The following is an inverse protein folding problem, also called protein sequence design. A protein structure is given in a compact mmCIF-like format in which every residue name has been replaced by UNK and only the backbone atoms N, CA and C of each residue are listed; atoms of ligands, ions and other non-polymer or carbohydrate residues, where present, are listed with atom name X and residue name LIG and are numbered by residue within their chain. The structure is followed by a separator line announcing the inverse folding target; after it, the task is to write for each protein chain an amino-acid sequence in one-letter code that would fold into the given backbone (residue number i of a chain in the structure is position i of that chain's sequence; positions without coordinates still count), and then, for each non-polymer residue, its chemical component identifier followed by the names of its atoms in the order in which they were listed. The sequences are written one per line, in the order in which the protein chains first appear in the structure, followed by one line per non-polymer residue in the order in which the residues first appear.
data_IF_875715582481
#
_entry.id   IF_875715582481
#
_cell.length_a   1.000
_cell.length_b   1.000
_cell.length_c   1.000
_cell.angle_alpha   90.00
_cell.angle_beta   90.00
_cell.angle_gamma   90.00
#
_symmetry.space_group_name_H-M   'P 1'
#
loop_
_entity.id
_entity.type
_entity.pdbx_description
1 polymer ?
#
# COMPACT_ATOMS: atom_id res chain seq x y z
N UNK A 1 13.43 1.09 -26.78
CA UNK A 1 12.57 1.17 -27.02
C UNK A 1 12.62 1.32 -29.15
N UNK A 2 13.95 2.46 -29.16
CA UNK A 2 13.48 2.43 -30.68
C UNK A 2 13.42 1.18 -31.87
N UNK A 3 13.33 2.13 -32.94
CA UNK A 3 13.17 1.15 -34.14
C UNK A 3 14.59 -0.11 -34.23
N UNK A 4 13.92 -1.04 -34.41
CA UNK A 4 12.86 -1.90 -34.72
C UNK A 4 11.83 -2.42 -33.37
N UNK A 5 11.90 -2.19 -31.99
CA UNK A 5 11.38 -2.70 -30.72
C UNK A 5 10.31 -1.52 -30.39
N UNK A 6 9.65 -0.83 -31.09
CA UNK A 6 8.72 -0.34 -29.94
C UNK A 6 7.71 -1.05 -29.82
N UNK A 7 7.43 -1.64 -30.56
CA UNK A 7 5.97 -3.54 -30.26
C UNK A 7 6.48 -3.74 -29.19
N UNK A 8 7.91 -4.33 -29.03
CA UNK A 8 8.01 -4.83 -27.85
C UNK A 8 8.11 -4.02 -26.24
N UNK A 9 8.34 -2.76 -26.56
CA UNK A 9 8.09 -1.65 -25.51
C UNK A 9 6.83 -1.73 -24.87
N UNK A 10 6.06 -1.84 -26.23
CA UNK A 10 4.66 -1.54 -25.61
C UNK A 10 3.97 -2.79 -25.17
N UNK A 11 4.46 -3.64 -25.35
CA UNK A 11 4.10 -5.15 -24.70
C UNK A 11 4.20 -5.49 -23.34
N UNK A 12 5.91 -4.80 -23.24
CA UNK A 12 6.49 -4.47 -21.42
C UNK A 12 5.47 -3.46 -20.71
N UNK A 13 5.25 -2.37 -21.32
CA UNK A 13 4.66 -1.43 -20.76
C UNK A 13 3.03 -2.02 -20.43
N UNK A 14 2.53 -3.31 -20.86
CA UNK A 14 0.90 -3.51 -20.84
C UNK A 14 1.60 -4.76 -19.44
N UNK A 15 2.70 -5.74 -19.69
CA UNK A 15 2.89 -6.34 -18.84
C UNK A 15 3.42 -5.32 -17.39
N UNK A 16 3.67 -4.35 -17.24
CA UNK A 16 3.74 -3.64 -16.05
C UNK A 16 2.13 -3.48 -15.67
N UNK A 17 1.02 -3.02 -16.51
CA UNK A 17 0.01 -2.49 -15.71
C UNK A 17 -0.85 -3.81 -16.01
N UNK A 18 -0.23 -5.28 -16.38
CA UNK A 18 -1.11 -6.07 -15.85
C UNK A 18 -0.35 -6.81 -14.75
N UNK A 19 0.68 -6.65 -14.49
CA UNK A 19 1.57 -7.15 -13.05
C UNK A 19 1.11 -6.08 -12.50
N UNK A 20 0.68 -4.76 -12.20
CA UNK A 20 -0.12 -4.47 -11.24
C UNK A 20 -1.70 -4.73 -10.50
N UNK A 21 -1.92 -5.06 -11.68
CA UNK A 21 -3.89 -5.67 -11.61
C UNK A 21 -3.70 -6.86 -10.97
N UNK A 22 -2.62 -7.76 -11.22
CA UNK A 22 -2.53 -9.38 -10.26
C UNK A 22 -1.80 -8.50 -9.04
N UNK A 23 -1.24 -7.66 -8.70
CA UNK A 23 -0.95 -7.27 -7.79
C UNK A 23 -2.34 -6.74 -6.62
N UNK A 24 -3.33 -5.79 -7.29
CA UNK A 24 -4.28 -5.14 -6.85
C UNK A 24 -5.13 -6.58 -6.54
N UNK A 25 -5.33 -7.22 -7.36
CA UNK A 25 -6.70 -8.33 -7.20
C UNK A 25 -5.94 -9.46 -5.99
N UNK A 26 -4.55 -9.71 -6.01
CA UNK A 26 -4.08 -10.05 -4.73
C UNK A 26 -3.96 -9.78 -3.32
N UNK A 27 -4.18 -8.69 -3.45
CA UNK A 27 -4.26 -7.70 -2.42
C UNK A 27 -5.28 -8.25 -1.40
N UNK A 28 -6.27 -8.47 -2.28
CA UNK A 28 -7.70 -8.47 -1.20
C UNK A 28 -7.42 -10.45 -0.43
N UNK A 29 -6.77 -11.21 -1.26
CA UNK A 29 -6.66 -12.10 -1.07
C UNK A 29 -7.11 -12.69 0.92
N UNK A 30 -5.55 -12.59 1.55
CA UNK A 30 -5.36 -12.26 2.74
C UNK A 30 -7.15 -12.18 3.64
N UNK A 31 -7.83 -11.37 2.96
CA UNK A 31 -9.08 -10.88 3.98
C UNK A 31 -8.69 -10.42 5.55
N UNK A 32 -7.98 -9.41 5.16
CA UNK A 32 -7.85 -8.76 6.34
C UNK A 32 -8.15 -6.72 6.09
N UNK A 33 -7.92 -6.32 7.78
CA UNK A 33 -8.64 -5.32 7.29
C UNK A 33 -8.17 -4.07 6.58
N UNK A 34 -6.66 -4.43 6.77
CA UNK A 34 -6.15 -2.97 5.55
C UNK A 34 -6.38 -3.58 4.10
N UNK A 35 -6.46 -5.03 3.79
CA UNK A 35 -6.61 -5.01 1.84
C UNK A 35 -7.90 -5.03 1.69
N UNK A 36 -8.95 -5.09 2.46
CA UNK A 36 -10.39 -4.88 2.41
C UNK A 36 -10.31 -3.27 2.23
N UNK A 37 -10.29 -2.79 2.70
CA UNK A 37 -10.00 -1.30 2.67
C UNK A 37 -9.43 -0.59 1.10
N UNK A 38 -7.89 -0.83 0.81
CA UNK A 38 -7.33 -0.49 0.24
C UNK A 38 -7.93 -0.78 -0.88
N UNK A 39 -8.63 -1.95 -1.40
CA UNK A 39 -9.46 -2.62 -2.72
C UNK A 39 -10.22 -1.89 -3.16
N UNK A 40 -11.38 -1.40 -1.87
CA UNK A 40 -12.51 -0.46 -1.59
C UNK A 40 -12.60 0.75 -2.05
N UNK A 41 -11.32 1.53 -2.03
CA UNK A 41 -10.53 2.70 -2.13
C UNK A 41 -10.18 2.80 -3.59
N UNK A 42 -9.60 1.87 -4.10
CA UNK A 42 -9.34 1.38 -5.72
C UNK A 42 -10.62 1.00 -6.40
N UNK A 43 -11.43 0.43 -6.06
CA UNK A 43 -12.60 0.26 -6.71
C UNK A 43 -14.14 1.68 -6.00
N UNK A 44 -13.74 2.27 -5.28
CA UNK A 44 -14.34 3.46 -5.70
C UNK A 44 -13.65 4.62 -6.48
N UNK A 45 -12.03 4.19 -7.14
CA UNK A 45 -11.50 5.25 -7.67
C UNK A 45 -12.27 4.85 -9.40
N UNK A 46 -12.08 3.34 -9.46
CA UNK A 46 -12.42 3.11 -10.71
C UNK A 46 -14.15 3.41 -10.83
N UNK A 47 -14.96 3.51 -9.66
CA UNK A 47 -16.22 3.76 -9.80
C UNK A 47 -16.72 4.81 -10.61
N UNK A 48 -15.19 5.73 -10.24
CA UNK A 48 -15.52 7.30 -10.68
C UNK A 48 -15.27 8.04 -11.71
N UNK A 49 -14.76 6.71 -12.70
CA UNK A 49 -14.62 6.44 -14.04
C UNK A 49 -16.28 6.97 -14.72
N UNK A 50 -16.51 8.27 -15.45
CA UNK A 50 -17.53 8.86 -16.32
C UNK A 50 -17.81 7.65 -17.57
N UNK A 51 -19.11 7.59 -17.30
CA UNK A 51 -20.11 6.28 -18.88
C UNK A 51 -19.80 4.83 -18.07
N UNK A 52 -18.69 4.41 -17.49
CA UNK A 52 -18.68 3.02 -17.37
C UNK A 52 -17.81 2.47 -16.00
N UNK A 53 -17.49 3.16 -15.33
CA UNK A 53 -17.01 3.17 -13.28
C UNK A 53 -18.02 2.41 -13.01
N UNK A 54 -19.52 2.76 -13.17
CA UNK A 54 -20.36 2.16 -11.56
C UNK A 54 -20.57 0.84 -12.15
N UNK A 55 -21.06 0.17 -13.66
CA UNK A 55 -21.05 -0.82 -14.24
C UNK A 55 -19.40 -2.02 -13.76
N UNK A 56 -18.25 -1.49 -13.95
CA UNK A 56 -16.93 -1.48 -13.74
C UNK A 56 -16.85 -1.96 -12.01
N UNK A 57 -17.30 -1.15 -11.17
CA UNK A 57 -17.39 -1.67 -9.69
C UNK A 57 -18.36 -2.39 -9.70
N UNK A 58 -19.63 -2.34 -9.88
CA UNK A 58 -20.50 -3.59 -9.34
C UNK A 58 -19.68 -4.80 -9.95
N UNK A 59 -18.99 -4.91 -11.50
CA UNK A 59 -18.57 -6.35 -11.82
C UNK A 59 -17.37 -6.36 -10.40
N UNK A 60 -17.20 -5.83 -10.31
CA UNK A 60 -15.75 -5.66 -9.63
C UNK A 60 -15.98 -6.20 -7.60
N UNK A 61 -16.85 -5.89 -7.40
CA UNK A 61 -17.08 -5.74 -5.80
C UNK A 61 -18.25 -7.05 -5.73
N UNK A 62 -19.11 -7.46 -6.85
CA UNK A 62 -19.56 -8.47 -6.72
C UNK A 62 -20.85 -8.55 -5.99
N UNK A 63 -21.59 -7.28 -5.41
CA UNK A 63 -22.62 -6.85 -4.62
C UNK A 63 -22.49 -4.98 -4.26
N UNK A 64 -23.30 -4.90 -3.29
CA UNK A 64 -23.01 -3.56 -3.52
C UNK A 64 -22.34 -2.92 -2.43
N UNK A 65 -20.90 -4.10 -1.89
CA UNK A 65 -20.48 -3.75 -0.69
C UNK A 65 -19.63 -4.87 -1.35
N UNK A 66 -18.07 -5.16 -1.11
CA UNK A 66 -17.13 -6.50 -1.28
C UNK A 66 -17.33 -7.29 0.13
N UNK A 67 -17.83 -8.01 -0.26
CA UNK A 67 -18.12 -9.63 0.35
C UNK A 67 -17.16 -10.41 -0.42
N UNK A 68 -18.18 -12.04 0.25
CA UNK A 68 -17.76 -13.24 -0.55
C UNK A 68 -17.71 -13.69 -1.88
N UNK A 69 -18.55 -12.65 -2.55
CA UNK A 69 -18.81 -12.31 -4.44
C UNK A 69 -17.24 -11.65 -4.91
N UNK A 70 -17.49 -10.74 -3.92
CA UNK A 70 -16.19 -9.55 -4.83
C UNK A 70 -14.92 -10.65 -4.30
N UNK A 71 -14.70 -11.51 -2.79
CA UNK A 71 -13.27 -11.90 -3.09
C UNK A 71 -13.26 -13.31 -3.87
N UNK A 72 -14.26 -13.91 -4.34
CA UNK A 72 -14.36 -14.93 -5.30
C UNK A 72 -14.15 -14.30 -6.63
N UNK A 73 -14.70 -13.46 -6.50
CA UNK A 73 -14.24 -12.57 -8.37
C UNK A 73 -12.53 -12.31 -8.77
N UNK A 74 -12.00 -11.74 -7.01
CA UNK A 74 -10.64 -11.16 -6.91
C UNK A 74 -9.51 -12.65 -7.05
N UNK A 75 -9.98 -13.77 -6.90
CA UNK A 75 -9.67 -15.01 -6.50
C UNK A 75 -9.23 -15.61 -8.00
N UNK A 76 -10.50 -15.52 -8.30
CA UNK A 76 -10.27 -15.83 -9.81
C UNK A 76 -9.79 -15.02 -11.08
N UNK A 77 -10.01 -13.52 -10.65
CA UNK A 77 -9.18 -12.71 -11.53
C UNK A 77 -7.35 -13.24 -11.32
N UNK A 78 -7.44 -12.87 -9.76
CA UNK A 78 -5.53 -12.92 -9.68
C UNK A 78 -4.99 -14.65 -10.04
N UNK A 79 -5.13 -15.83 -9.47
CA UNK A 79 -5.13 -16.99 -9.52
C UNK A 79 -5.06 -17.51 -11.01
N UNK A 80 -6.18 -17.41 -11.95
CA UNK A 80 -6.48 -18.07 -13.34
C UNK A 80 -6.38 -17.08 -14.22
N UNK A 81 -7.07 -15.89 -14.08
CA UNK A 81 -7.48 -14.78 -15.97
C UNK A 81 -6.02 -14.09 -15.86
N UNK A 82 -5.58 -13.18 -15.04
CA UNK A 82 -5.00 -12.77 -15.20
C UNK A 82 -3.19 -13.42 -15.03
N UNK A 83 -2.95 -13.98 -14.73
CA UNK A 83 -1.50 -15.00 -14.92
C UNK A 83 -2.02 -15.89 -16.45
N UNK A 84 -3.12 -15.97 -16.61
CA UNK A 84 -3.27 -16.53 -18.23
C UNK A 84 -3.02 -15.47 -19.34
N UNK A 85 -3.26 -14.15 -19.04
CA UNK A 85 -3.05 -13.03 -19.64
C UNK A 85 -1.64 -12.92 -19.76
N UNK A 86 -0.73 -12.72 -18.97
CA UNK A 86 0.27 -12.60 -18.72
C UNK A 86 1.61 -14.05 -19.44
N UNK A 87 0.74 -14.77 -18.97
CA UNK A 87 1.64 -15.71 -19.92
C UNK A 87 1.43 -15.49 -21.43
N UNK A 88 0.41 -15.21 -22.11
CA UNK A 88 0.14 -14.91 -23.50
C UNK A 88 0.83 -13.56 -23.96
N UNK A 89 0.74 -12.27 -22.71
CA UNK A 89 1.77 -10.91 -23.52
C UNK A 89 2.73 -11.58 -23.41
N UNK A 90 3.50 -12.24 -21.90
CA UNK A 90 5.26 -12.72 -22.52
C UNK A 90 5.26 -13.43 -23.38
N UNK A 91 4.65 -14.30 -23.71
CA UNK A 91 5.13 -15.03 -24.94
C UNK A 91 5.47 -14.17 -25.89
N UNK A 92 4.24 -13.11 -26.19
CA UNK A 92 4.53 -12.23 -27.29
C UNK A 92 6.11 -11.46 -26.81
N UNK A 93 5.96 -11.02 -26.18
CA UNK A 93 7.31 -9.87 -25.41
C UNK A 93 8.25 -10.63 -25.88
N UNK A 94 8.40 -12.18 -25.19
CA UNK A 94 9.45 -12.36 -25.63
C UNK A 94 10.06 -13.29 -26.66
N UNK A 95 9.07 -13.49 -27.75
CA UNK A 95 9.06 -14.15 -29.21
C UNK A 95 9.21 -12.30 -30.10
N UNK A 96 8.74 -11.57 -29.93
CA UNK A 96 9.80 -10.26 -30.30
C UNK A 96 10.87 -9.83 -30.01
N UNK A 97 11.27 -10.02 -28.64
CA UNK A 97 12.53 -9.86 -28.17
C UNK A 97 13.90 -10.69 -28.94
N UNK A 98 13.38 -11.94 -29.43
CA UNK A 98 13.95 -12.94 -29.61
C UNK A 98 14.27 -12.51 -31.61
N UNK A 99 12.95 -12.23 -32.09
CA UNK A 99 13.05 -11.60 -33.09
C UNK A 99 14.13 -10.63 -33.68
N UNK A 100 14.18 -9.38 -32.67
CA UNK A 100 14.35 -8.08 -32.68
C UNK A 100 16.39 -8.46 -32.48
N UNK A 101 16.24 -9.37 -31.25
CA UNK A 101 17.75 -9.26 -30.51
C UNK A 101 17.49 -8.34 -29.56
N UNK A 102 18.42 -8.79 -28.79
CA UNK A 102 19.36 -7.83 -27.05
C UNK A 102 19.77 -6.16 -28.06
N UNK A 103 19.09 -5.46 -27.72
CA UNK A 103 20.08 -4.04 -27.88
C UNK A 103 21.28 -3.74 -27.54
N UNK A 104 22.47 -3.46 -28.53
CA UNK A 104 23.61 -3.50 -27.51
C UNK A 104 23.87 -2.19 -27.10
N UNK A 105 24.89 -1.99 -26.08
CA UNK A 105 24.77 -0.58 -25.36
C UNK A 105 25.05 0.53 -26.31
N UNK A 106 23.91 1.98 -25.94
CA UNK A 106 23.59 2.96 -27.20
C UNK A 106 24.62 3.58 -27.99
N UNK A 107 26.58 3.39 -27.29
CA UNK A 107 27.05 3.80 -27.51
C UNK A 107 27.88 2.71 -29.48
N UNK A 108 27.51 1.29 -28.65
CA UNK A 108 27.95 0.61 -29.76
C UNK A 108 27.34 0.29 -31.40
N UNK A 109 26.26 1.00 -31.61
CA UNK A 109 25.47 1.48 -32.93
C UNK A 109 25.67 3.11 -33.10
N UNK A 110 25.61 2.60 -34.51
CA UNK A 110 25.41 4.35 -35.39
C UNK A 110 23.61 4.62 -35.25
N UNK A 111 23.58 5.73 -35.60
CA UNK A 111 22.17 6.77 -36.29
C UNK A 111 21.46 5.64 -36.65
N UNK A 112 20.40 5.14 -36.40
CA UNK A 112 19.17 4.27 -37.07
C UNK A 112 19.86 3.44 -37.55
N UNK A 113 21.02 2.67 -37.38
CA UNK A 113 21.11 1.13 -37.44
C UNK A 113 21.11 -0.04 -36.62
N UNK A 114 20.30 -1.02 -36.96
CA UNK A 114 20.48 -1.90 -35.98
C UNK A 114 21.21 -3.30 -35.91
N UNK A 115 22.63 -2.99 -35.26
CA UNK A 115 23.25 -4.69 -35.76
C UNK A 115 23.30 -5.04 -34.39
N UNK A 116 22.77 -5.34 -33.55
CA UNK A 116 22.31 -6.46 -32.87
C UNK A 116 22.47 -7.79 -33.03
N UNK A 117 21.78 -7.68 -34.42
CA UNK A 117 21.63 -9.14 -34.73
C UNK A 117 22.98 -9.67 -35.68
N UNK A 118 23.76 -8.51 -35.96
CA UNK A 118 24.97 -8.42 -36.86
C UNK A 118 26.10 -8.17 -36.39
N UNK A 119 26.54 -8.75 -35.04
CA UNK A 119 27.74 -8.50 -34.37
C UNK A 119 28.22 -9.64 -34.72
N UNK A 120 29.79 -9.94 -34.93
CA UNK A 120 30.83 -10.93 -35.27
C UNK A 120 30.37 -12.18 -34.39
N UNK A 121 30.45 -13.36 -34.43
CA UNK A 121 30.47 -14.54 -33.74
C UNK A 121 31.38 -14.59 -32.51
N UNK A 122 33.00 -14.09 -33.23
CA UNK A 122 33.74 -14.30 -32.12
C UNK A 122 33.95 -13.33 -30.89
N UNK A 123 32.68 -12.06 -30.66
CA UNK A 123 32.53 -11.14 -29.62
C UNK A 123 31.50 -11.51 -28.95
N UNK A 124 30.75 -12.50 -29.35
CA UNK A 124 29.05 -12.90 -29.00
C UNK A 124 29.52 -14.18 -27.99
N UNK A 125 28.70 -13.99 -26.92
CA UNK A 125 28.60 -15.12 -25.48
C UNK A 125 27.01 -15.96 -25.67
N UNK A 126 27.61 -17.23 -25.68
CA UNK A 126 26.01 -18.04 -25.61
C UNK A 126 25.25 -18.10 -24.22
N UNK A 127 23.99 -17.66 -24.20
CA UNK A 127 23.29 -17.87 -23.30
C UNK A 127 23.23 -19.00 -22.30
N UNK A 128 23.15 -20.36 -22.97
CA UNK A 128 23.68 -21.05 -22.10
C UNK A 128 24.85 -21.71 -22.27
N UNK A 129 25.78 -22.22 -21.29
CA UNK A 129 25.26 -22.03 -19.93
C UNK A 129 25.70 -20.50 -19.21
N UNK A 130 26.50 -19.76 -20.09
CA UNK A 130 27.55 -18.73 -19.15
C UNK A 130 26.48 -17.35 -18.84
N UNK A 131 25.30 -16.90 -19.81
CA UNK A 131 24.85 -15.80 -19.60
C UNK A 131 23.27 -16.29 -18.17
N UNK A 132 23.03 -17.15 -18.28
CA UNK A 132 22.01 -17.98 -18.18
C UNK A 132 22.59 -18.13 -16.64
N UNK A 133 23.51 -18.97 -16.37
CA UNK A 133 24.16 -19.26 -14.56
C UNK A 133 24.72 -18.06 -13.82
N UNK A 134 24.85 -16.67 -14.97
CA UNK A 134 25.60 -15.63 -14.25
C UNK A 134 24.18 -14.68 -13.55
N UNK A 135 22.95 -14.65 -14.60
CA UNK A 135 21.79 -14.02 -14.16
C UNK A 135 21.48 -14.46 -13.26
N UNK A 136 20.86 -16.10 -13.13
CA UNK A 136 20.42 -16.62 -11.51
C UNK A 136 21.22 -16.73 -10.58
N UNK A 137 22.95 -16.55 -10.37
CA UNK A 137 23.53 -16.31 -9.27
C UNK A 137 22.96 -14.96 -9.07
N UNK A 138 23.20 -13.90 -9.77
CA UNK A 138 23.00 -12.49 -9.34
C UNK A 138 21.37 -11.96 -9.04
N UNK A 139 20.51 -12.98 -9.58
CA UNK A 139 18.95 -12.93 -9.06
C UNK A 139 19.32 -13.44 -7.82
N UNK A 140 19.68 -14.91 -7.64
CA UNK A 140 19.29 -15.52 -6.38
C UNK A 140 20.34 -14.52 -5.05
N UNK A 141 21.36 -13.94 -5.40
CA UNK A 141 21.95 -13.50 -4.69
C UNK A 141 21.45 -12.08 -4.19
N UNK A 142 21.04 -11.20 -5.10
CA UNK A 142 19.79 -10.31 -4.54
C UNK A 142 18.79 -10.66 -4.19
N UNK A 143 18.12 -11.57 -4.39
CA UNK A 143 17.30 -12.01 -3.50
C UNK A 143 17.16 -12.39 -1.82
N UNK A 144 18.33 -13.17 -2.44
CA UNK A 144 19.08 -13.69 -0.87
C UNK A 144 19.08 -12.36 0.27
N UNK A 145 19.80 -11.50 -0.41
CA UNK A 145 20.60 -10.49 0.49
C UNK A 145 19.24 -9.49 0.95
N UNK A 146 17.97 -9.41 -0.40
CA UNK A 146 16.83 -8.20 0.51
C UNK A 146 16.20 -9.02 1.65
N UNK A 147 16.21 -10.37 1.39
CA UNK A 147 15.33 -11.39 2.19
C UNK A 147 16.35 -10.72 3.42
N UNK A 148 17.69 -11.07 3.98
CA UNK A 148 18.08 -11.24 5.07
C UNK A 148 18.37 -9.74 5.24
N UNK A 149 18.67 -8.50 4.78
CA UNK A 149 18.02 -7.47 5.05
C UNK A 149 16.79 -7.13 5.50
N UNK A 150 15.85 -7.33 4.83
CA UNK A 150 14.31 -7.31 6.09
C UNK A 150 14.51 -8.21 7.06
N UNK A 151 14.68 -8.85 6.82
CA UNK A 151 14.75 -9.78 8.26
C UNK A 151 15.36 -9.33 9.51
N UNK A 152 16.83 -9.02 9.11
CA UNK A 152 17.78 -8.70 9.98
C UNK A 152 18.07 -7.41 10.09
N UNK A 153 18.11 -6.42 9.11
CA UNK A 153 18.30 -5.24 9.26
C UNK A 153 17.49 -4.51 9.50
N UNK A 154 16.28 -4.36 8.66
CA UNK A 154 15.00 -3.70 8.70
C UNK A 154 14.05 -3.94 10.13
N UNK A 155 14.13 -4.83 10.46
CA UNK A 155 13.40 -6.02 11.24
C UNK A 155 12.14 -5.91 11.26
N UNK A 156 11.74 -6.12 9.42
CA UNK A 156 10.44 -5.92 8.94
C UNK A 156 9.43 -6.88 9.30
N UNK A 157 8.60 -6.96 10.14
CA UNK A 157 7.45 -8.20 10.19
C UNK A 157 6.34 -8.27 9.61
N UNK A 158 5.90 -8.94 9.04
CA UNK A 158 4.92 -8.91 8.25
C UNK A 158 3.35 -10.05 8.88
N UNK A 159 3.65 -9.37 9.99
CA UNK A 159 2.23 -10.27 10.69
C UNK A 159 0.90 -10.02 10.13
N UNK A 160 -0.33 -11.17 10.10
CA UNK A 160 -1.52 -10.97 9.47
C UNK A 160 -2.18 -10.14 10.18
N UNK A 161 -2.74 -8.93 9.69
CA UNK A 161 -4.23 -8.34 10.42
C UNK A 161 -5.36 -9.28 10.58
N UNK A 162 -5.91 -8.30 11.57
CA UNK A 162 -7.30 -9.16 12.18
C UNK A 162 -8.19 -9.28 10.89
N UNK A 163 -9.28 -10.38 10.73
CA UNK A 163 -10.12 -10.68 10.05
C UNK A 163 -10.35 -9.20 9.48
N UNK A 164 -10.99 -9.16 8.15
CA UNK A 164 -11.78 -8.10 7.54
C UNK A 164 -12.83 -7.79 8.21
N UNK A 165 -13.74 -6.78 8.59
CA UNK A 165 -14.91 -6.26 9.32
C UNK A 165 -15.42 -4.74 8.55
N UNK A 166 -16.35 -5.35 7.75
CA UNK A 166 -16.75 -4.32 6.45
C UNK A 166 -17.42 -3.26 7.36
N UNK A 167 -17.89 -3.39 8.82
CA UNK A 167 -18.65 -2.49 9.60
C UNK A 167 -17.39 -1.33 10.15
N UNK A 168 -16.12 -1.98 10.58
CA UNK A 168 -14.82 -0.99 10.99
C UNK A 168 -14.21 -0.27 9.77
N UNK A 169 -13.88 0.83 9.32
CA UNK A 169 -12.84 1.36 8.82
C UNK A 169 -11.85 1.64 9.53
N UNK A 170 -10.72 1.43 9.09
CA UNK A 170 -9.23 1.89 10.04
C UNK A 170 -9.32 3.64 9.78
N UNK A 171 -8.73 3.96 10.51
CA UNK A 171 -8.55 5.58 10.76
C UNK A 171 -7.32 5.98 9.85
N UNK A 172 -6.79 4.85 9.27
CA UNK A 172 -5.17 5.25 8.82
C UNK A 172 -5.50 4.13 7.61
N UNK A 173 -5.88 3.77 6.85
CA UNK A 173 -5.83 3.57 5.50
C UNK A 173 -4.75 3.54 4.77
N UNK A 174 -4.21 2.58 4.00
CA UNK A 174 -2.97 3.15 3.32
C UNK A 174 -2.30 2.13 2.00
N UNK A 175 -2.32 2.22 0.51
CA UNK A 175 -2.12 2.06 0.15
C UNK A 175 -0.73 0.95 0.13
N UNK A 176 -0.54 -0.29 -0.27
CA UNK A 176 0.80 -1.00 -0.44
C UNK A 176 1.61 -0.03 -1.36
N UNK A 177 3.13 0.00 -1.22
CA UNK A 177 4.57 0.68 -1.51
C UNK A 177 4.26 0.90 -2.42
N UNK A 178 3.86 0.01 -3.69
CA UNK A 178 4.04 0.30 -4.86
C UNK A 178 2.88 0.81 -5.41
N UNK A 179 1.80 1.39 -5.04
CA UNK A 179 0.97 1.84 -5.08
C UNK A 179 0.83 3.37 -4.40
N UNK A 180 1.39 4.10 -3.22
CA UNK A 180 1.91 5.20 -2.54
C UNK A 180 1.79 6.25 -3.68
N UNK A 181 2.29 6.22 -4.52
CA UNK A 181 2.64 7.33 -5.41
C UNK A 181 1.27 7.51 -6.28
N UNK A 182 0.24 7.09 -6.27
CA UNK A 182 -1.16 7.06 -6.61
C UNK A 182 -1.76 7.46 -5.60
N UNK A 183 -1.66 6.92 -4.24
CA UNK A 183 -2.21 7.28 -2.92
C UNK A 183 -1.88 8.68 -2.52
N UNK A 184 -0.72 9.59 -2.74
CA UNK A 184 0.05 10.64 -3.08
C UNK A 184 -0.72 11.59 -3.78
N UNK A 185 -1.21 11.15 -4.75
CA UNK A 185 -1.57 11.50 -6.17
C UNK A 185 -3.19 12.39 -6.10
N UNK A 186 -3.62 11.14 -5.42
CA UNK A 186 -5.05 11.18 -4.93
C UNK A 186 -5.54 12.76 -3.81
N UNK A 187 -4.42 12.83 -2.83
CA UNK A 187 -4.34 13.77 -1.78
C UNK A 187 -4.59 15.18 -2.57
N UNK A 188 -4.41 15.38 -3.56
CA UNK A 188 -3.98 16.65 -4.60
C UNK A 188 -5.33 16.75 -5.41
N UNK A 189 -6.58 16.29 -5.03
CA UNK A 189 -8.10 16.56 -5.97
C UNK A 189 -8.61 15.14 -6.33
N UNK A 190 -9.66 15.69 -7.12
CA UNK A 190 -10.91 14.70 -7.54
C UNK A 190 -9.95 13.22 -7.99
N UNK A 191 -10.53 12.06 -7.53
CA UNK A 191 -10.41 10.65 -7.26
C UNK A 191 -10.43 10.22 -8.43
N UNK A 192 -11.36 10.55 -9.42
CA UNK A 192 -11.15 10.42 -10.71
C UNK A 192 -9.95 10.72 -11.28
N UNK A 193 -9.57 12.04 -11.53
CA UNK A 193 -8.56 12.90 -12.20
C UNK A 193 -7.29 12.54 -11.53
N UNK A 194 -7.09 12.41 -10.40
CA UNK A 194 -5.84 12.14 -9.77
C UNK A 194 -5.77 10.73 -9.42
N UNK A 195 -6.70 9.80 -9.08
CA UNK A 195 -6.55 8.66 -8.62
C UNK A 195 -6.69 7.28 -10.30
N UNK A 196 -7.41 7.98 -11.19
CA UNK A 196 -7.70 7.25 -12.32
C UNK A 196 -6.82 7.77 -14.03
N UNK A 197 -7.38 8.66 -13.88
CA UNK A 197 -7.52 9.16 -14.99
C UNK A 197 -5.71 9.63 -15.54
N UNK A 198 -5.19 10.26 -14.34
CA UNK A 198 -3.81 10.64 -15.18
C UNK A 198 -2.80 9.47 -14.52
N UNK A 199 -2.88 8.40 -13.69
CA UNK A 199 -1.74 7.31 -13.23
C UNK A 199 -1.94 6.17 -14.58
N UNK A 200 -3.72 5.54 -14.69
CA UNK A 200 -3.73 5.02 -16.20
C UNK A 200 -3.73 5.83 -17.43
N UNK A 201 -4.43 6.46 -17.60
CA UNK A 201 -5.00 7.02 -18.59
C UNK A 201 -3.37 7.92 -19.50
N UNK A 202 -2.89 8.96 -18.49
CA UNK A 202 -2.01 9.96 -18.86
C UNK A 202 -0.16 9.09 -18.96
N UNK A 203 0.17 8.73 -17.54
CA UNK A 203 0.94 8.45 -17.33
C UNK A 203 1.38 6.66 -17.76
N UNK A 204 0.48 5.32 -17.43
CA UNK A 204 0.91 4.45 -18.18
C UNK A 204 0.22 4.47 -19.60
N UNK A 205 -0.70 5.36 -20.84
CA UNK A 205 -0.84 5.50 -21.67
C UNK A 205 0.56 6.44 -22.44
N UNK A 206 1.08 7.21 -21.94
CA UNK A 206 2.20 8.18 -22.58
C UNK A 206 3.63 6.60 -22.33
N UNK A 207 2.97 5.88 -21.50
CA UNK A 207 4.51 4.86 -21.79
C UNK A 207 4.10 4.00 -22.48
N UNK A 208 3.17 3.28 -22.84
CA UNK A 208 2.66 2.51 -24.14
C UNK A 208 3.41 3.37 -24.98
N UNK A 209 2.51 4.58 -25.46
CA UNK A 209 2.22 5.18 -26.90
C UNK A 209 4.17 5.66 -27.04
N UNK A 210 4.97 5.96 -25.93
CA UNK A 210 6.47 6.72 -25.81
C UNK A 210 7.52 6.39 -27.17
N UNK A 211 7.43 5.19 -27.25
CA UNK A 211 8.20 4.73 -28.18
C UNK A 211 7.85 5.54 -30.25
N UNK A 212 6.38 5.92 -30.36
CA UNK A 212 6.05 6.42 -31.37
C UNK A 212 5.96 7.91 -31.35
N UNK A 213 6.14 8.48 -30.00
CA UNK A 213 6.75 9.86 -29.78
C UNK A 213 7.58 10.22 -29.99
N UNK A 214 8.99 9.42 -29.39
CA UNK A 214 10.05 9.85 -29.89
C UNK A 214 10.85 8.89 -31.01
N UNK A 215 10.34 9.56 -32.14
CA UNK A 215 10.90 8.80 -33.40
C UNK A 215 12.50 9.15 -33.41
N UNK A 216 13.22 9.65 -32.55
CA UNK A 216 14.34 10.22 -33.01
C UNK A 216 15.28 8.97 -33.36
N UNK A 217 16.15 8.93 -34.56
CA UNK A 217 16.96 7.44 -35.02
C UNK A 217 18.11 7.60 -33.97
N UNK A 218 18.85 8.54 -33.48
CA UNK A 218 19.73 8.50 -32.08
C UNK A 218 19.35 7.66 -31.18
N UNK A 219 20.21 6.52 -30.60
CA UNK A 219 19.89 5.57 -29.48
C UNK A 219 20.84 6.11 -28.04
N UNK A 220 21.61 6.85 -28.64
CA UNK A 220 22.60 7.28 -27.60
C UNK A 220 22.16 8.61 -26.41
N UNK A 221 22.62 8.43 -25.17
CA UNK A 221 22.34 8.79 -23.98
C UNK A 221 21.73 10.47 -24.63
N UNK A 222 23.30 11.02 -25.03
CA UNK A 222 23.53 12.54 -25.60
C UNK A 222 22.64 13.67 -26.44
N UNK A 223 21.72 12.21 -27.08
CA UNK A 223 20.84 12.65 -28.31
C UNK A 223 19.71 12.70 -28.06
N UNK A 224 19.06 11.92 -26.53
CA UNK A 224 17.71 11.37 -26.38
C UNK A 224 17.50 12.75 -24.92
N UNK A 225 17.93 13.54 -24.61
CA UNK A 225 17.90 14.33 -23.62
C UNK A 225 16.78 15.13 -22.93
N UNK A 226 15.46 15.38 -23.93
CA UNK A 226 14.67 15.73 -23.78
C UNK A 226 13.73 14.29 -23.10
N UNK A 227 13.62 13.15 -23.44
CA UNK A 227 13.30 11.50 -23.26
C UNK A 227 13.78 11.29 -22.37
N UNK A 228 14.86 11.56 -21.81
CA UNK A 228 15.60 10.85 -20.77
C UNK A 228 15.52 12.28 -19.71
N UNK A 229 15.24 13.07 -19.66
CA UNK A 229 14.82 14.29 -18.63
C UNK A 229 13.30 14.08 -18.23
N UNK A 230 12.93 14.05 -19.23
CA UNK A 230 11.08 13.45 -19.04
C UNK A 230 11.04 12.34 -17.87
N UNK A 231 11.66 11.26 -18.34
CA UNK A 231 11.63 10.34 -17.67
C UNK A 231 12.09 10.48 -16.30
N UNK A 232 13.44 11.05 -16.11
CA UNK A 232 14.32 11.08 -14.65
C UNK A 232 13.16 12.03 -13.54
N UNK A 233 12.67 13.06 -14.65
CA UNK A 233 11.77 13.85 -13.98
C UNK A 233 10.36 12.93 -13.46
N UNK A 234 9.93 12.10 -14.20
CA UNK A 234 9.12 11.34 -14.17
C UNK A 234 8.95 10.62 -12.68
N UNK A 235 10.47 9.89 -12.84
CA UNK A 235 10.68 9.17 -11.83
C UNK A 235 11.28 9.83 -10.25
N UNK A 236 11.64 11.31 -10.69
CA UNK A 236 11.75 12.18 -9.42
C UNK A 236 10.23 12.20 -8.53
N UNK A 237 9.00 12.14 -9.29
CA UNK A 237 7.89 13.21 -9.02
C UNK A 237 7.28 11.84 -8.98
N UNK A 238 7.33 10.69 -9.05
CA UNK A 238 6.66 9.42 -8.71
C UNK A 238 7.58 9.34 -7.21
N UNK A 239 8.78 9.40 -7.12
CA UNK A 239 9.34 9.31 -6.12
C UNK A 239 9.03 10.16 -4.89
N UNK A 240 8.34 11.69 -5.03
CA UNK A 240 7.95 12.83 -4.53
C UNK A 240 5.96 12.20 -3.58
N UNK A 241 5.53 11.91 -4.65
CA UNK A 241 4.72 11.25 -4.62
C UNK A 241 4.24 10.28 -3.63
N UNK A 242 5.27 9.17 -3.95
CA UNK A 242 5.39 7.52 -2.82
C UNK A 242 5.67 8.47 -1.65
N UNK A 243 6.26 9.40 -1.04
CA UNK A 243 6.63 10.05 -0.01
C UNK A 243 5.54 10.69 0.83
N UNK A 244 4.71 11.61 -0.38
CA UNK A 244 3.28 11.81 0.23
C UNK A 244 2.67 11.07 0.32
N UNK A 245 2.46 9.80 -0.58
CA UNK A 245 1.51 8.25 -0.03
C UNK A 245 1.82 8.46 0.95
N UNK A 246 2.19 8.04 1.99
CA UNK A 246 3.36 7.30 3.45
C UNK A 246 2.16 8.01 4.38
N UNK A 247 1.86 7.56 5.78
CA UNK A 247 1.18 7.74 6.65
C UNK A 247 1.81 8.96 7.08
N UNK A 248 2.82 9.74 6.93
CA UNK A 248 3.55 11.33 7.28
C UNK A 248 2.36 12.03 6.69
N UNK A 249 1.49 12.09 5.68
CA UNK A 249 0.84 12.74 5.09
C UNK A 249 -0.98 12.50 4.74
N UNK A 250 -0.83 11.58 6.10
CA UNK A 250 -2.30 11.19 6.08
C UNK A 250 -3.05 12.44 6.80
N UNK A 251 -4.51 11.87 6.16
CA UNK A 251 -5.55 13.16 6.64
C UNK A 251 -5.56 13.14 8.62
N UNK A 252 -4.80 14.33 9.15
CA UNK A 252 -5.11 14.67 10.35
C UNK A 252 -6.72 14.15 11.17
N UNK A 253 -7.07 13.31 11.40
CA UNK A 253 -7.79 12.75 12.52
C UNK A 253 -8.17 14.15 13.39
N UNK A 254 -9.67 13.63 13.81
CA UNK A 254 -9.20 14.45 16.06
C UNK A 254 -9.12 13.93 16.77
N UNK A 255 -7.75 14.37 17.82
CA UNK A 255 -7.40 13.72 18.81
C UNK A 255 -8.01 12.69 19.28
N UNK A 256 -8.97 13.21 20.04
CA UNK A 256 -9.83 12.20 20.22
C UNK A 256 -9.48 10.71 19.46
N UNK A 257 -9.65 10.62 18.61
CA UNK A 257 -10.09 9.42 17.66
C UNK A 257 -8.77 8.74 17.58
N UNK A 258 -7.64 9.81 17.61
CA UNK A 258 -6.18 9.05 16.99
C UNK A 258 -5.90 8.21 18.97
N UNK A 259 -5.96 9.56 19.97
CA UNK A 259 -5.89 8.92 20.80
C UNK A 259 -6.31 7.35 21.06
N UNK A 260 -7.68 7.12 21.27
CA UNK A 260 -7.66 5.50 21.04
C UNK A 260 -7.26 4.52 20.57
N UNK A 261 -6.82 5.58 18.94
CA UNK A 261 -6.36 4.27 17.91
C UNK A 261 -4.92 3.67 17.97
N UNK A 262 -4.47 4.71 18.69
CA UNK A 262 -2.96 4.49 19.52
C UNK A 262 -2.72 3.01 20.50
N UNK A 263 -4.33 2.87 21.08
CA UNK A 263 -4.51 1.72 22.08
C UNK A 263 -5.26 0.44 21.44
N UNK A 264 -5.85 0.70 20.55
CA UNK A 264 -6.92 -0.01 19.89
C UNK A 264 -6.78 0.27 18.63
N UNK A 265 -5.38 -0.08 17.66
CA UNK A 265 -5.53 0.24 16.20
C UNK A 265 -6.74 -1.01 15.81
N UNK A 266 -7.01 -0.79 14.26
CA UNK A 266 -8.05 -1.29 13.41
C UNK A 266 -7.42 -2.68 12.89
N UNK A 267 -5.87 -2.17 12.20
CA UNK A 267 -5.61 -2.86 11.52
C UNK A 267 -4.35 -3.97 12.11
N UNK A 268 -3.80 -3.85 13.20
CA UNK A 268 -3.32 -4.41 14.28
C UNK A 268 -3.38 -4.88 15.41
N UNK A 269 -3.02 -5.97 16.38
CA UNK A 269 -2.78 -6.03 18.00
C UNK A 269 -2.44 -4.73 18.59
N UNK A 270 -3.58 -4.08 18.82
CA UNK A 270 -2.78 -3.22 19.74
C UNK A 270 -2.69 -3.06 21.28
N UNK A 271 -1.77 -2.54 21.86
CA UNK A 271 -1.22 -2.30 22.96
C UNK A 271 -2.32 -3.21 23.63
N UNK A 272 -3.44 -2.47 23.61
CA UNK A 272 -4.34 -2.72 25.16
C UNK A 272 -4.58 -4.17 24.65
N UNK A 273 -5.11 -4.82 23.01
CA UNK A 273 -4.92 -6.18 23.05
C UNK A 273 -4.06 -7.46 23.48
N UNK A 274 -2.23 -6.68 23.26
CA UNK A 274 -1.69 -7.42 23.85
C UNK A 274 -1.41 -7.47 25.33
N UNK A 275 -2.06 -6.83 25.90
CA UNK A 275 -1.82 -6.88 27.58
C UNK A 275 -2.74 -7.95 28.11
N UNK A 276 -1.99 -9.04 29.31
CA UNK A 276 -2.11 -9.40 30.19
C UNK A 276 -3.69 -9.26 30.78
N UNK A 277 -4.33 -10.28 30.32
CA UNK A 277 -5.75 -9.92 31.21
C UNK A 277 -5.30 -9.48 32.51
N UNK A 278 -4.76 -10.26 33.66
CA UNK A 278 -4.72 -9.70 35.11
C UNK A 278 -4.47 -8.27 35.61
N UNK A 279 -3.29 -8.34 34.25
CA UNK A 279 -2.36 -6.92 34.38
C UNK A 279 -3.33 -5.30 34.44
N UNK A 280 -4.74 -5.74 33.96
CA UNK A 280 -5.24 -4.71 33.52
C UNK A 280 -6.79 -4.67 34.75
N UNK A 281 -6.05 -3.54 35.93
CA UNK A 281 -7.55 -3.18 36.93
C UNK A 281 -8.99 -3.08 37.04
N UNK A 282 -10.09 -3.52 37.65
CA UNK A 282 -11.32 -2.79 37.25
C UNK A 282 -11.41 -1.22 37.89
N UNK A 283 -11.88 -0.87 37.29
CA UNK A 283 -12.32 0.54 38.07
C UNK A 283 -12.08 1.99 36.59
N UNK A 284 -12.13 2.94 37.07
CA UNK A 284 -11.81 3.90 36.50
C UNK A 284 -10.14 4.50 36.88
N UNK A 285 -9.63 4.62 35.29
CA UNK A 285 -7.95 5.20 35.40
C UNK A 285 -8.06 6.05 34.65
N UNK A 286 -7.44 7.00 34.93
CA UNK A 286 -7.19 8.68 34.13
C UNK A 286 -5.57 8.36 33.72
N UNK A 287 -5.81 8.68 32.11
CA UNK A 287 -4.75 8.64 31.57
C UNK A 287 -3.36 9.67 32.02
N UNK A 288 -3.85 11.01 32.64
CA UNK A 288 -2.55 11.64 33.13
C UNK A 288 -2.15 11.41 34.65
N UNK A 289 -2.74 10.04 35.31
CA UNK A 289 -2.20 9.47 36.54
C UNK A 289 -1.40 8.47 35.90
N UNK A 290 -0.86 7.99 35.17
CA UNK A 290 -0.43 6.28 34.84
C UNK A 290 0.73 6.59 35.55
N UNK A 291 1.65 7.31 36.31
CA UNK A 291 2.77 7.19 37.11
C UNK A 291 2.02 6.32 38.39
N UNK A 292 0.82 6.56 38.85
CA UNK A 292 0.21 5.83 40.39
C UNK A 292 -0.76 4.48 39.64
N UNK A 293 -0.43 4.22 38.58
CA UNK A 293 -0.75 3.40 37.80
C UNK A 293 -1.06 1.54 38.77
N UNK A 294 -2.04 0.83 38.78
CA UNK A 294 -1.43 -0.42 40.10
C UNK A 294 -0.74 -1.46 39.24
N UNK A 295 -0.24 -1.28 37.72
CA UNK A 295 0.49 -2.61 37.17
C UNK A 295 0.84 -1.62 36.10
N UNK A 296 2.53 -2.13 35.70
CA UNK A 296 3.37 -1.49 34.88
C UNK A 296 2.84 -1.49 33.98
N UNK A 297 2.12 -2.80 33.21
CA UNK A 297 1.09 -2.81 31.96
C UNK A 297 0.22 -1.79 32.18
N UNK A 298 -1.01 -1.44 33.03
CA UNK A 298 -1.67 -0.31 32.86
C UNK A 298 -0.96 1.06 32.76
N UNK A 299 0.38 1.52 33.56
CA UNK A 299 0.83 2.41 33.54
C UNK A 299 1.46 2.61 32.37
N UNK A 300 1.98 1.90 31.36
CA UNK A 300 2.27 2.00 30.16
C UNK A 300 1.29 2.46 29.03
N UNK A 301 -0.22 1.80 28.85
CA UNK A 301 -1.54 2.13 28.49
C UNK A 301 -1.46 3.46 28.52
N UNK A 302 -1.65 3.78 30.22
CA UNK A 302 -1.96 4.75 30.39
C UNK A 302 -1.36 6.24 29.86
N UNK A 303 0.35 5.92 30.23
CA UNK A 303 1.31 6.64 29.71
C UNK A 303 0.87 7.05 27.91
N UNK A 304 0.75 5.65 27.29
CA UNK A 304 0.89 6.17 25.49
C UNK A 304 -0.17 6.42 25.44
N UNK A 305 -1.50 6.51 25.89
CA UNK A 305 -2.67 7.24 25.86
C UNK A 305 -3.15 9.24 25.97
N UNK A 306 -2.26 9.42 27.45
CA UNK A 306 -2.18 10.97 27.76
C UNK A 306 -0.86 11.29 26.82
N UNK A 307 0.00 10.66 26.07
CA UNK A 307 0.93 10.96 25.35
C UNK A 307 0.14 11.45 23.69
N UNK A 308 -0.79 10.69 23.30
CA UNK A 308 -1.55 10.90 22.20
C UNK A 308 -2.32 11.75 22.50
N UNK A 309 -2.62 12.45 23.78
CA UNK A 309 -3.67 13.52 23.98
C UNK A 309 -3.14 14.78 24.01
N UNK A 310 -1.85 14.78 24.11
CA UNK A 310 -0.91 16.20 24.40
C UNK A 310 -1.30 17.24 23.16
N UNK A 311 -1.59 16.48 21.89
CA UNK A 311 -1.74 16.94 20.79
C UNK A 311 -2.94 17.80 20.82
N UNK A 312 -3.93 17.19 21.07
CA UNK A 312 -5.28 17.44 21.34
C UNK A 312 -5.43 18.94 22.20
N UNK A 313 -4.36 18.92 23.28
CA UNK A 313 -4.31 20.06 24.12
C UNK A 313 -3.50 21.15 23.81
N UNK A 314 -2.79 21.39 22.67
CA UNK A 314 -2.30 22.45 21.98
C UNK A 314 -3.18 22.96 21.14
N UNK A 315 -4.21 22.40 21.15
CA UNK A 315 -5.23 22.93 19.76
C UNK A 315 -6.46 23.84 20.80
N UNK A 316 -6.73 24.84 20.41
CA UNK A 316 -7.75 25.68 21.30
C UNK A 316 -8.64 25.49 21.48
N UNK A 317 -9.58 24.07 20.74
CA UNK A 317 -11.36 23.75 20.60
C UNK A 317 -11.17 22.95 22.20
N UNK A 318 -9.91 22.23 21.99
CA UNK A 318 -10.58 21.28 23.37
C UNK A 318 -9.67 21.89 25.06
N UNK A 319 -10.85 22.60 25.85
CA UNK A 319 -10.34 22.28 26.76
C UNK A 319 -10.24 21.51 27.71
N UNK A 320 -9.50 21.37 28.75
CA UNK A 320 -9.43 20.59 29.95
C UNK A 320 -9.32 18.72 29.24
N UNK A 321 -8.56 18.91 28.14
CA UNK A 321 -8.92 17.10 27.57
C UNK A 321 -8.10 16.11 28.40
N UNK A 322 -8.96 15.15 28.66
CA UNK A 322 -8.56 14.26 29.27
C UNK A 322 -8.71 12.79 29.15
N UNK A 323 -8.20 11.63 29.33
CA UNK A 323 -8.55 10.05 28.93
C UNK A 323 -8.65 9.92 29.84
N UNK A 324 -9.96 8.47 29.43
CA UNK A 324 -10.30 7.73 30.51
C UNK A 324 -10.37 6.07 30.26
N UNK A 325 -9.65 5.38 30.88
CA UNK A 325 -9.89 3.80 30.42
C UNK A 325 -10.72 3.31 31.87
N UNK A 326 -12.44 3.26 31.51
CA UNK A 326 -13.25 2.71 32.50
C UNK A 326 -13.29 0.90 32.38
N UNK A 327 -13.02 0.40 32.96
CA UNK A 327 -12.81 -1.06 33.01
C UNK A 327 -13.90 -1.76 33.98
N UNK A 328 -14.88 -2.14 33.32
CA UNK A 328 -16.16 -2.96 34.00
C UNK A 328 -16.27 -4.48 33.94
N UNK A 329 -16.33 -5.45 35.06
CA UNK A 329 -17.07 -6.64 34.98
C UNK A 329 -17.93 -6.54 34.11
N UNK A 330 -18.38 -7.36 33.19
CA UNK A 330 -19.21 -7.66 32.24
C UNK A 330 -19.83 -8.48 32.41
N UNK A 331 -18.79 -10.21 32.20
CA UNK A 331 -19.56 -11.49 32.66
C UNK A 331 -17.76 -11.90 33.06
N UNK A 332 -18.32 -13.65 33.68
CA UNK A 332 -16.87 -14.06 33.88
C UNK A 332 -16.32 -14.18 33.31
N UNK A 333 -14.81 -14.21 33.75
CA UNK A 333 -14.07 -13.95 32.47
C UNK A 333 -14.09 -12.54 31.26
N UNK A 334 -14.71 -12.08 31.32
CA UNK A 334 -14.98 -10.94 30.70
C UNK A 334 -14.59 -9.41 31.05
N UNK A 335 -13.81 -8.57 30.83
CA UNK A 335 -14.10 -7.25 30.95
C UNK A 335 -14.55 -6.69 29.85
N UNK A 336 -15.29 -5.32 30.00
CA UNK A 336 -15.92 -4.01 29.34
C UNK A 336 -14.78 -2.75 29.28
N UNK A 337 -13.78 -2.70 28.44
CA UNK A 337 -13.07 -1.56 28.50
C UNK A 337 -13.74 -0.03 27.54
N UNK A 338 -14.15 0.86 28.20
CA UNK A 338 -14.55 2.06 27.33
C UNK A 338 -13.61 3.00 27.60
N UNK A 339 -12.79 3.00 26.34
CA UNK A 339 -11.98 4.44 26.09
C UNK A 339 -12.87 5.57 25.84
N UNK A 340 -12.80 6.11 26.88
CA UNK A 340 -13.52 7.86 26.68
C UNK A 340 -12.13 8.65 27.06
N UNK A 341 -12.67 9.94 25.95
CA UNK A 341 -11.88 11.10 25.49
C UNK A 341 -12.85 12.42 26.10
N UNK A 342 -12.72 13.14 26.72
CA UNK A 342 -13.85 14.00 27.52
C UNK A 342 -12.85 15.59 27.47
N UNK A 343 -13.69 16.12 26.76
CA UNK A 343 -13.44 17.44 27.02
C UNK A 343 -14.11 18.46 26.93
N UNK A 344 -13.95 20.27 27.46
CA UNK A 344 -14.66 20.90 27.29
C UNK A 344 -14.35 21.72 26.07
N UNK A 345 -15.57 21.60 25.20
CA UNK A 345 -15.88 22.66 23.73
C UNK A 345 -15.67 24.03 24.47
N UNK A 346 -14.41 24.64 23.01
CA UNK A 346 -14.35 25.99 23.72
C UNK A 346 -15.66 27.12 23.33
N UNK A 347 -15.53 25.96 21.75
CA UNK A 347 -16.65 27.35 20.94
C UNK A 347 -18.16 26.76 20.89
N UNK A 348 -18.06 25.73 21.39
CA UNK A 348 -19.67 25.61 22.06
C UNK A 348 -20.18 26.19 23.34
N UNK A 349 -19.01 25.83 24.20
CA UNK A 349 -19.25 25.84 25.58
C UNK A 349 -19.31 24.44 26.62
N UNK A 350 -20.27 23.80 25.48
CA UNK A 350 -20.48 22.18 26.46
C UNK A 350 -19.57 20.75 26.24
N UNK A 351 -19.61 20.19 27.04
CA UNK A 351 -18.86 19.35 27.36
C UNK A 351 -18.82 18.07 26.45
N UNK A 352 -18.33 17.79 25.80
CA UNK A 352 -18.33 16.81 24.50
C UNK A 352 -17.43 15.34 25.05
N UNK A 353 -17.38 14.18 24.61
CA UNK A 353 -16.76 13.34 24.16
C UNK A 353 -17.17 12.21 23.64
N UNK A 354 -15.69 11.86 23.56
CA UNK A 354 -16.25 10.17 22.48
C UNK A 354 -15.52 9.28 23.56
N UNK A 355 -16.74 8.24 22.87
CA UNK A 355 -16.13 6.47 24.16
C UNK A 355 -15.72 5.92 22.28
N UNK A 356 -15.23 4.56 22.68
CA UNK A 356 -15.01 3.54 22.01
C UNK A 356 -14.82 2.00 23.20
N UNK A 357 -16.06 1.03 22.81
CA UNK A 357 -15.95 -0.15 23.87
C UNK A 357 -15.29 -1.03 23.13
N UNK A 358 -14.62 -1.40 23.80
CA UNK A 358 -13.74 -2.89 23.80
C UNK A 358 -14.30 -3.70 24.70
N UNK A 359 -14.36 -5.12 24.37
CA UNK A 359 -14.26 -6.35 25.18
C UNK A 359 -13.58 -6.96 25.00
N UNK A 360 -12.88 -7.73 26.62
CA UNK A 360 -11.39 -7.87 26.69
C UNK A 360 -11.49 -9.18 27.55
N UNK A 361 -11.62 -10.76 26.80
CA UNK A 361 -12.04 -12.24 27.58
C UNK A 361 -10.51 -12.39 27.90
N UNK A 362 -10.33 -13.26 28.89
CA UNK A 362 -9.44 -14.02 29.61
C UNK A 362 -8.37 -14.70 28.65
N UNK A 363 -9.18 -15.35 27.55
CA UNK A 363 -8.70 -16.23 26.76
C UNK A 363 -8.76 -15.67 25.36
N UNK A 364 -8.74 -14.98 25.44
CA UNK A 364 -8.41 -14.07 23.83
C UNK A 364 -7.10 -14.04 23.42
N UNK A 365 -6.82 -14.95 22.44
CA UNK A 365 -5.51 -14.73 21.72
C UNK A 365 -5.71 -13.65 20.72
N UNK A 366 -5.42 -12.24 20.72
CA UNK A 366 -5.32 -11.44 20.12
C UNK A 366 -3.56 -11.70 18.97
N UNK A 367 -3.78 -12.48 18.44
CA UNK A 367 -2.18 -13.40 17.58
C UNK A 367 -1.07 -13.51 18.04
N UNK A 368 -1.35 -13.88 19.71
CA UNK A 368 -0.17 -14.09 20.57
C UNK A 368 0.37 -15.50 20.26
N UNK A 369 -0.47 -16.53 19.31
CA UNK A 369 -0.12 -17.60 19.06
C UNK A 369 0.84 -18.58 19.51
N UNK A 370 0.25 -19.39 21.00
CA UNK A 370 0.99 -20.67 21.20
C UNK A 370 1.56 -21.16 20.44
#
# INVERSE_FOLDING_TARGET
YKRPRQFTWATGALLLIFTLFVSFFGYLLPWDQLSLWAVTIGASTAEATPFIGREADLLMRGGPEIGANGLLRAYLLHVIVLPLILIVLLSVHYYKVIIHGHSLPPEAEDAGVDTARKVPMNVRTYFMPKILTRELVYVAALTLILLAASAFTFGYHAPLEPHADNLITPLHTTSPWYFLWVQGLMKLGDKFIFGALIPFGIVFGTLVVWPYIEVGRNRRYGARRIGLSIAAGSLVLTAILTYMGTPWFAVETSPDQEAVAVLLPQTSPGPLRLADWEDIPFGTLVASEWEAAPTRTTSKLLKLFDNALERGREISIYGNLEGFMIVEDWQSNLKKITLRVGWDNTETGEPAEFNEVFFFHRNSDYGQGE
#
